data_IF_498234694857
#
_entry.id   IF_498234694857
#
_cell.length_a   1.000
_cell.length_b   1.000
_cell.length_c   1.000
_cell.angle_alpha   90.00
_cell.angle_beta   90.00
_cell.angle_gamma   90.00
#
_symmetry.space_group_name_H-M   'P 1'
#
loop_
_entity.id
_entity.type
_entity.pdbx_description
1 polymer ?
#
# COMPACT_ATOMS: atom_id res chain seq x y z
N UNK A 1 -9.01 2.95 8.89
CA UNK A 1 -7.98 1.60 8.68
C UNK A 1 -7.94 0.62 9.23
N UNK A 2 -8.25 -0.44 8.76
CA UNK A 2 -8.52 -1.62 9.80
C UNK A 2 -6.95 -2.77 9.13
N UNK A 3 -6.93 -4.09 10.05
CA UNK A 3 -5.59 -4.29 10.31
C UNK A 3 -6.09 -5.88 9.84
N UNK A 4 -5.60 -6.80 8.90
CA UNK A 4 -5.31 -8.18 8.84
C UNK A 4 -3.87 -8.38 9.61
N UNK A 5 -4.12 -8.88 10.92
CA UNK A 5 -2.73 -9.44 11.53
C UNK A 5 -2.89 -10.81 11.42
N UNK A 6 -1.37 -11.43 11.61
CA UNK A 6 -1.33 -12.83 11.55
C UNK A 6 -2.04 -13.74 10.45
N UNK A 7 -2.22 -13.28 9.58
CA UNK A 7 -3.28 -13.82 8.46
C UNK A 7 -4.33 -14.14 9.03
N UNK A 8 -4.82 -13.88 9.92
CA UNK A 8 -6.58 -13.80 9.50
C UNK A 8 -6.79 -12.86 9.55
N UNK A 9 -8.32 -12.64 8.34
CA UNK A 9 -8.97 -11.64 7.77
C UNK A 9 -10.26 -11.55 8.75
N UNK A 10 -10.22 -10.24 9.07
CA UNK A 10 -11.16 -9.21 9.49
C UNK A 10 -12.35 -9.64 8.97
N UNK A 11 -13.56 -9.67 9.74
CA UNK A 11 -15.01 -9.96 8.91
C UNK A 11 -15.05 -8.45 7.50
N UNK A 12 -14.45 -8.70 6.38
CA UNK A 12 -14.70 -7.46 5.45
C UNK A 12 -15.85 -7.08 5.40
N UNK A 13 -16.36 -7.85 4.89
CA UNK A 13 -17.83 -7.29 4.40
C UNK A 13 -18.87 -6.69 5.14
N UNK A 14 -18.71 -7.04 6.60
CA UNK A 14 -19.38 -5.78 7.65
C UNK A 14 -18.67 -4.64 7.91
N UNK A 15 -17.19 -4.72 7.67
CA UNK A 15 -16.41 -3.45 7.48
C UNK A 15 -16.67 -2.53 6.22
N UNK A 16 -16.87 -3.52 4.91
CA UNK A 16 -17.27 -2.64 3.76
C UNK A 16 -18.28 -2.24 3.92
N UNK A 17 -19.37 -3.07 4.30
CA UNK A 17 -20.59 -2.48 4.45
C UNK A 17 -21.20 -1.05 5.05
N UNK A 18 -20.24 -0.88 6.33
CA UNK A 18 -20.27 0.20 7.26
C UNK A 18 -19.81 1.49 6.31
N UNK A 19 -18.23 1.19 5.91
CA UNK A 19 -17.83 2.35 4.93
C UNK A 19 -18.68 2.40 3.89
N UNK A 20 -19.46 1.81 3.10
CA UNK A 20 -20.30 2.24 2.33
C UNK A 20 -21.33 3.25 2.50
N UNK A 21 -22.13 2.02 4.18
CA UNK A 21 -23.31 3.03 4.61
C UNK A 21 -23.10 4.86 5.40
N UNK A 22 -22.04 4.76 5.24
CA UNK A 22 -21.35 6.20 6.03
C UNK A 22 -20.42 7.00 5.17
N UNK A 23 -20.17 6.34 3.77
CA UNK A 23 -19.35 6.47 2.49
C UNK A 23 -17.79 7.41 3.26
N UNK A 24 -17.24 6.60 3.96
CA UNK A 24 -15.70 6.62 4.76
C UNK A 24 -14.95 5.65 3.06
N UNK A 25 -14.03 6.00 3.59
CA UNK A 25 -12.86 5.04 2.73
C UNK A 25 -12.17 4.31 3.69
N UNK A 26 -12.15 3.08 2.46
CA UNK A 26 -11.76 1.93 3.19
C UNK A 26 -10.31 1.69 2.86
N UNK A 27 -9.31 1.53 4.26
CA UNK A 27 -7.69 1.80 3.74
C UNK A 27 -7.30 -0.25 4.15
N UNK A 28 -6.53 -0.90 3.93
CA UNK A 28 -6.33 -2.14 4.20
C UNK A 28 -4.96 -2.30 5.14
N UNK A 29 -4.80 -2.40 6.04
CA UNK A 29 -3.52 -2.72 6.57
C UNK A 29 -2.52 -4.45 6.21
N UNK A 30 -2.86 -4.53 5.27
CA UNK A 30 -2.22 -5.82 4.77
C UNK A 30 -0.93 -6.54 5.04
N UNK A 31 -0.11 -5.56 5.89
CA UNK A 31 1.06 -6.30 5.95
C UNK A 31 1.85 -7.20 6.56
N UNK A 32 1.05 -8.12 6.99
CA UNK A 32 1.16 -9.45 7.73
C UNK A 32 0.30 -10.76 6.75
N UNK A 33 -0.58 -9.74 5.92
CA UNK A 33 -1.55 -10.93 5.48
C UNK A 33 -1.33 -11.17 3.69
N UNK A 34 -0.17 -11.47 3.22
CA UNK A 34 0.61 -11.66 1.86
C UNK A 34 0.11 -13.15 1.94
N UNK A 35 -0.82 -13.30 0.36
CA UNK A 35 -1.23 -14.82 0.38
C UNK A 35 -1.95 -15.36 1.41
N UNK A 36 -2.90 -14.59 2.29
CA UNK A 36 -4.25 -14.80 2.74
C UNK A 36 -5.46 -14.22 1.76
N UNK A 37 -6.57 -15.20 1.82
CA UNK A 37 -8.02 -14.83 1.27
C UNK A 37 -9.29 -14.66 2.33
N UNK A 38 -9.39 -14.12 1.73
CA UNK A 38 -11.41 -14.02 2.50
C UNK A 38 -12.08 -14.41 1.63
N UNK A 39 -13.45 -15.12 1.19
CA UNK A 39 -13.88 -15.27 0.47
C UNK A 39 -13.58 -15.73 -0.94
N UNK A 40 -12.23 -16.43 -1.05
CA UNK A 40 -11.87 -16.52 -2.39
C UNK A 40 -10.84 -15.29 -2.88
N UNK A 41 -10.66 -13.88 -2.50
CA UNK A 41 -10.12 -12.67 -2.65
C UNK A 41 -8.75 -12.40 -1.97
N UNK A 42 -8.01 -12.31 -2.32
CA UNK A 42 -6.52 -11.86 -1.55
C UNK A 42 -7.05 -10.65 -0.47
N UNK A 43 -6.83 -10.68 0.74
CA UNK A 43 -6.31 -9.41 1.77
C UNK A 43 -5.52 -8.47 1.15
N UNK A 44 -5.84 -7.61 1.32
CA UNK A 44 -5.24 -6.14 0.83
C UNK A 44 -6.02 -5.74 -0.52
N UNK A 45 -7.26 -6.63 -1.15
CA UNK A 45 -7.86 -6.12 -2.36
C UNK A 45 -9.31 -5.59 -2.01
N UNK A 46 -9.79 -5.25 -1.22
CA UNK A 46 -10.90 -5.15 -0.30
C UNK A 46 -11.01 -3.56 -0.15
N UNK A 47 -10.12 -2.86 0.16
CA UNK A 47 -10.39 -1.39 -0.12
C UNK A 47 -9.91 -0.64 -1.20
N UNK A 48 -10.05 0.77 -0.61
CA UNK A 48 -9.71 2.11 -2.23
C UNK A 48 -7.72 1.55 -2.01
N UNK A 49 -7.00 1.71 -1.38
CA UNK A 49 -5.69 1.25 -0.90
C UNK A 49 -5.62 -0.09 0.18
N UNK A 50 -4.15 -0.44 0.04
CA UNK A 50 -3.93 -1.54 0.90
C UNK A 50 -2.43 -1.20 0.95
N UNK A 51 -1.89 -1.62 2.22
CA UNK A 51 -0.49 -1.57 2.34
C UNK A 51 0.19 -3.01 2.14
N UNK A 52 1.40 -3.83 1.63
CA UNK A 52 1.92 -4.92 1.91
C UNK A 52 3.32 -4.63 2.42
N UNK A 53 4.17 -5.32 3.53
CA UNK A 53 5.01 -5.11 3.94
C UNK A 53 6.18 -6.62 2.90
N UNK A 54 7.62 -6.10 3.06
CA UNK A 54 8.82 -6.63 2.95
C UNK A 54 9.51 -6.76 3.49
N UNK A 55 9.67 -6.51 5.15
CA UNK A 55 10.28 -6.35 6.11
C UNK A 55 10.78 -7.73 6.34
N UNK A 56 12.18 -8.09 7.39
CA UNK A 56 12.64 -9.18 7.19
C UNK A 56 11.84 -10.41 7.82
N UNK A 57 10.86 -10.02 8.83
CA UNK A 57 10.05 -10.98 9.62
C UNK A 57 8.50 -10.92 9.17
N UNK A 58 8.59 -10.90 7.92
CA UNK A 58 7.30 -10.65 7.00
C UNK A 58 7.32 -12.10 6.14
N UNK A 59 6.15 -12.70 5.80
CA UNK A 59 6.18 -13.73 4.72
C UNK A 59 6.91 -14.10 3.51
N UNK A 60 6.92 -13.11 2.90
CA UNK A 60 8.36 -12.41 2.04
C UNK A 60 8.68 -11.29 2.20
N UNK A 61 10.38 -11.40 2.04
CA UNK A 61 11.30 -10.53 2.36
C UNK A 61 12.04 -10.19 1.35
N UNK A 62 12.44 -8.98 0.89
CA UNK A 62 13.42 -8.27 0.37
C UNK A 62 13.87 -7.16 1.47
N UNK A 63 14.16 -7.72 2.35
CA UNK A 63 15.21 -6.90 3.52
C UNK A 63 14.56 -5.82 4.38
N UNK A 64 13.14 -5.24 3.27
CA UNK A 64 13.01 -3.90 4.09
C UNK A 64 11.88 -3.42 2.85
N UNK A 65 10.98 -2.83 2.98
CA UNK A 65 10.46 -1.95 2.15
C UNK A 65 8.76 -2.27 2.09
N UNK A 66 7.98 -1.32 1.46
CA UNK A 66 6.76 -1.78 1.42
C UNK A 66 6.08 -1.46 0.35
N UNK A 67 4.77 -1.91 -0.18
CA UNK A 67 3.87 -1.73 -0.93
C UNK A 67 2.90 -1.23 -1.02
N UNK A 68 2.31 -0.10 -1.77
CA UNK A 68 0.68 0.17 -1.65
C UNK A 68 0.06 -0.44 -3.32
N UNK A 69 -1.24 -0.98 -2.58
CA UNK A 69 -1.89 -1.78 -3.72
C UNK A 69 -2.98 -0.50 -4.01
N UNK A 70 -3.61 -0.29 -4.95
CA UNK A 70 -4.58 0.23 -5.41
C UNK A 70 -4.90 0.41 -6.92
N UNK A 71 -6.39 0.40 -7.05
CA UNK A 71 -6.95 0.72 -8.31
C UNK A 71 -7.90 1.56 -8.94
N UNK A 72 -6.74 2.67 -8.03
CA UNK A 72 -7.49 4.54 -8.16
C UNK A 72 -5.96 4.95 -8.83
N UNK A 73 -6.08 5.43 -10.08
CA UNK A 73 -5.07 5.75 -10.78
C UNK A 73 -4.84 7.20 -10.22
N UNK A 74 -5.72 8.20 -9.52
CA UNK A 74 -5.69 9.13 -8.67
C UNK A 74 -4.91 9.13 -7.40
N UNK A 75 -5.10 7.94 -6.43
CA UNK A 75 -4.00 7.37 -5.38
C UNK A 75 -3.05 7.07 -5.99
N UNK A 76 -2.41 6.08 -7.01
CA UNK A 76 -1.28 6.00 -7.31
C UNK A 76 -0.30 6.99 -7.68
N UNK A 77 -0.85 7.83 -8.61
CA UNK A 77 -0.14 9.01 -8.83
C UNK A 77 0.27 10.08 -7.71
N UNK A 78 -0.46 10.39 -6.74
CA UNK A 78 -0.28 11.00 -5.05
C UNK A 78 0.90 10.08 -4.48
N UNK A 79 0.50 9.18 -4.85
CA UNK A 79 1.73 8.15 -3.55
C UNK A 79 2.99 8.54 -4.23
N UNK A 80 3.20 7.83 -5.62
CA UNK A 80 3.80 8.19 -6.42
C UNK A 80 4.89 9.31 -6.45
N UNK A 81 4.06 10.70 -6.24
CA UNK A 81 4.64 11.87 -5.97
C UNK A 81 5.12 12.36 -4.35
N UNK A 82 4.09 12.08 -3.56
CA UNK A 82 4.63 12.24 -2.21
C UNK A 82 5.82 11.31 -1.79
N UNK A 83 5.84 10.65 -2.28
CA UNK A 83 6.98 9.39 -2.02
C UNK A 83 8.25 9.48 -2.52
N UNK A 84 8.21 10.20 -3.59
CA UNK A 84 9.63 11.16 -4.71
C UNK A 84 9.49 12.50 -3.96
N UNK A 85 10.17 12.64 -2.95
CA UNK A 85 9.93 14.07 -2.46
C UNK A 85 8.67 15.09 -3.04
N UNK A 86 7.89 14.65 -3.38
CA UNK A 86 6.56 15.69 -4.08
C UNK A 86 7.26 16.95 -4.89
N UNK A 87 8.61 16.13 -5.87
CA UNK A 87 9.30 16.93 -7.22
C UNK A 87 8.53 17.25 -8.00
N UNK A 88 8.50 18.26 -8.56
CA UNK A 88 8.19 18.14 -10.08
C UNK A 88 9.22 18.16 -10.97
N UNK A 89 8.22 17.97 -12.13
CA UNK A 89 8.95 16.86 -13.41
C UNK A 89 9.57 17.57 -14.32
N UNK A 90 9.61 18.89 -13.80
CA UNK A 90 11.02 19.88 -14.35
C UNK A 90 12.76 19.45 -14.48
N UNK A 91 13.18 19.54 -15.70
CA UNK A 91 14.15 18.67 -15.33
C UNK A 91 15.51 19.81 -14.87
N UNK A 92 15.31 20.99 -15.10
CA UNK A 92 16.01 22.23 -14.38
C UNK A 92 15.65 22.98 -13.35
N UNK A 93 14.37 22.76 -13.07
CA UNK A 93 13.80 23.41 -11.90
C UNK A 93 13.33 22.18 -10.88
N UNK A 94 14.45 22.75 -9.49
CA UNK A 94 14.38 21.96 -8.26
C UNK A 94 13.13 22.43 -7.50
N UNK A 95 12.11 22.27 -7.74
CA UNK A 95 10.67 22.42 -6.96
C UNK A 95 9.87 21.40 -6.45
N UNK A 96 9.17 21.35 -5.38
CA UNK A 96 8.41 20.69 -4.72
C UNK A 96 7.29 21.38 -4.36
N UNK A 97 5.81 20.57 -5.00
CA UNK A 97 4.61 21.22 -4.86
C UNK A 97 4.11 21.03 -3.77
N UNK A 98 4.33 20.03 -2.64
CA UNK A 98 4.27 19.97 -1.78
C UNK A 98 4.82 19.47 -0.95
N UNK A 99 4.42 19.08 0.57
CA UNK A 99 5.69 18.16 1.60
C UNK A 99 5.37 16.63 1.09
N UNK A 100 6.14 16.33 0.89
CA UNK A 100 6.69 14.90 0.62
C UNK A 100 7.79 14.59 1.25
N UNK A 101 8.01 13.00 0.86
CA UNK A 101 9.03 11.86 1.66
C UNK A 101 10.17 11.34 0.89
N UNK A 102 10.75 10.42 0.92
CA UNK A 102 11.64 9.38 0.49
C UNK A 102 11.78 8.48 0.68
N UNK A 103 10.43 7.86 1.10
CA UNK A 103 9.93 6.21 1.10
C UNK A 103 9.71 5.42 -0.26
N UNK A 104 11.24 5.68 -1.24
CA UNK A 104 10.99 4.27 -2.29
C UNK A 104 11.70 3.55 -1.68
N UNK A 105 11.13 2.03 -2.25
CA UNK A 105 12.21 0.93 -1.95
C UNK A 105 13.07 1.48 -2.55
N UNK A 106 14.32 0.89 -1.96
CA UNK A 106 15.97 0.87 -2.67
C UNK A 106 15.53 -0.21 -3.97
N UNK A 107 16.48 0.30 -5.59
CA UNK A 107 16.24 -0.53 -6.23
C UNK A 107 16.94 -2.01 -5.97
N UNK A 108 18.46 -2.03 -5.04
CA UNK A 108 18.41 -3.47 -4.50
C UNK A 108 17.50 -4.56 -4.29
N UNK A 109 16.67 -3.90 -2.93
CA UNK A 109 15.66 -4.36 -2.18
C UNK A 109 14.17 -4.96 -3.39
N UNK A 110 13.79 -3.77 -4.21
CA UNK A 110 13.02 -3.85 -5.35
C UNK A 110 13.41 -5.02 -6.28
N UNK A 111 14.81 -5.14 -6.64
CA UNK A 111 15.23 -6.25 -7.86
C UNK A 111 15.22 -8.07 -7.29
N UNK A 112 15.87 -7.82 -5.53
CA UNK A 112 15.38 -8.84 -5.09
C UNK A 112 14.00 -8.94 -4.66
N UNK A 113 12.50 -8.60 -4.95
CA UNK A 113 11.95 -8.86 -4.28
C UNK A 113 11.47 -9.01 -6.01
N UNK A 114 11.76 -8.82 -6.99
CA UNK A 114 10.83 -9.69 -8.11
C UNK A 114 12.22 -10.48 -8.69
N UNK A 115 12.67 -11.16 -7.73
CA UNK A 115 13.68 -12.46 -7.86
C UNK A 115 12.43 -13.46 -8.04
#
# INVERSE_FOLDING_TARGET
MYSNAFSWSSNVDKIQEFCSLYNIKLIEDSAESLGSFYKGKHTGSYGESSIISFNGNKIITCGGGEMVLTNSATIEKKVRHITTTAKDTHSWVFSHSEIGYNYRLPNINAALGCA
#
